data_IF_168993600282
#
_entry.id   IF_168993600282
#
_cell.length_a   1.000
_cell.length_b   1.000
_cell.length_c   1.000
_cell.angle_alpha   90.00
_cell.angle_beta   90.00
_cell.angle_gamma   90.00
#
_symmetry.space_group_name_H-M   'P 1'
#
loop_
_entity.id
_entity.type
_entity.pdbx_description
1 polymer ?
#
# COMPACT_ATOMS: atom_id res chain seq x y z
N UNK A 1 36.80 -38.55 19.14
CA UNK A 1 36.95 -37.99 18.65
C UNK A 1 36.11 -36.27 18.97
N UNK A 2 36.85 -35.48 19.91
CA UNK A 2 35.97 -34.57 20.63
C UNK A 2 36.09 -33.53 19.72
N UNK A 3 34.87 -33.12 18.86
CA UNK A 3 34.73 -32.08 18.16
C UNK A 3 34.86 -30.90 18.98
N UNK A 4 35.95 -29.87 18.41
CA UNK A 4 36.02 -28.02 19.23
C UNK A 4 34.64 -27.88 19.56
N UNK A 5 34.37 -27.59 20.64
CA UNK A 5 33.05 -26.84 21.12
C UNK A 5 33.36 -25.23 20.46
N UNK A 6 34.39 -24.38 20.16
CA UNK A 6 34.17 -23.32 19.22
C UNK A 6 33.49 -23.08 17.93
N UNK A 7 33.68 -24.29 17.54
CA UNK A 7 33.63 -24.37 15.67
C UNK A 7 32.02 -24.59 15.50
N UNK A 8 31.21 -25.39 16.67
CA UNK A 8 29.99 -25.57 17.13
C UNK A 8 29.35 -24.13 17.02
N UNK A 9 29.89 -23.10 18.32
CA UNK A 9 29.17 -22.04 18.39
C UNK A 9 29.24 -20.36 17.23
N UNK A 10 30.43 -21.24 16.35
CA UNK A 10 30.54 -20.45 15.01
C UNK A 10 29.77 -20.16 14.31
N UNK A 11 29.56 -21.77 13.86
CA UNK A 11 28.63 -21.72 12.54
C UNK A 11 27.27 -21.33 13.14
N UNK A 12 26.55 -22.04 14.50
CA UNK A 12 25.20 -20.83 15.27
C UNK A 12 25.02 -19.84 14.97
N UNK A 13 26.26 -18.53 15.58
CA UNK A 13 25.90 -17.69 14.99
C UNK A 13 25.85 -17.13 13.86
N UNK A 14 26.81 -17.58 13.01
CA UNK A 14 26.29 -17.50 11.62
C UNK A 14 24.51 -17.85 10.52
N UNK A 15 24.77 -18.35 11.29
CA UNK A 15 22.81 -19.25 10.77
C UNK A 15 21.80 -18.20 11.73
N UNK A 16 22.55 -17.79 12.94
CA UNK A 16 21.68 -16.98 13.04
C UNK A 16 21.87 -15.70 12.63
N UNK A 17 23.10 -14.86 12.20
CA UNK A 17 22.91 -13.70 11.32
C UNK A 17 22.64 -13.90 9.65
N UNK A 18 22.74 -15.36 9.69
CA UNK A 18 21.95 -15.32 8.05
C UNK A 18 20.35 -15.24 8.31
N UNK A 19 19.70 -15.86 8.95
CA UNK A 19 18.54 -15.78 9.26
C UNK A 19 17.83 -14.81 9.85
N UNK A 20 18.54 -13.49 10.33
CA UNK A 20 18.55 -12.43 10.89
C UNK A 20 18.26 -11.55 9.25
N UNK A 21 19.40 -11.96 8.67
CA UNK A 21 19.63 -10.60 7.55
C UNK A 21 18.27 -11.39 6.31
N UNK A 22 18.08 -12.25 6.29
CA UNK A 22 17.07 -13.14 5.04
C UNK A 22 15.33 -12.14 5.83
N UNK A 23 15.41 -12.48 6.93
CA UNK A 23 13.80 -11.60 7.78
C UNK A 23 14.32 -10.14 7.14
N UNK A 24 14.80 -9.73 6.75
CA UNK A 24 14.86 -8.68 6.85
C UNK A 24 14.17 -7.99 5.28
N UNK A 25 14.16 -8.91 4.36
CA UNK A 25 13.97 -9.15 3.03
C UNK A 25 12.16 -9.22 3.07
N UNK A 26 11.41 -9.04 4.03
CA UNK A 26 9.83 -9.35 3.75
C UNK A 26 9.56 -8.11 3.56
N UNK A 27 9.62 -7.25 1.87
CA UNK A 27 9.13 -5.79 1.46
C UNK A 27 7.68 -5.70 2.02
N UNK A 28 7.99 -4.81 2.60
CA UNK A 28 6.21 -4.13 3.71
C UNK A 28 5.25 -3.86 2.93
N UNK A 29 4.22 -4.39 3.15
CA UNK A 29 3.04 -4.01 2.02
C UNK A 29 1.94 -3.51 3.30
N UNK A 30 1.39 -2.59 2.03
CA UNK A 30 -0.02 -1.59 2.03
C UNK A 30 -0.95 -1.97 1.39
N UNK A 31 -2.34 -1.71 2.19
CA UNK A 31 -3.87 -2.14 0.87
C UNK A 31 -4.12 -0.87 0.74
N UNK A 32 -4.65 -0.43 -0.61
CA UNK A 32 -5.77 0.29 -1.15
C UNK A 32 -7.08 -0.16 -0.67
N UNK A 33 -7.83 0.40 -0.21
CA UNK A 33 -9.20 -0.28 -0.48
C UNK A 33 -9.86 1.34 -1.38
N UNK A 34 -10.14 1.16 -2.55
CA UNK A 34 -11.22 2.00 -3.53
C UNK A 34 -12.39 1.57 -3.32
N UNK A 35 -13.16 2.69 -3.33
CA UNK A 35 -14.81 2.63 -2.69
C UNK A 35 -15.36 3.22 -3.96
N UNK A 36 -15.98 3.13 -4.75
CA UNK A 36 -17.16 3.40 -5.66
C UNK A 36 -18.26 3.92 -5.15
N UNK A 37 -18.13 5.28 -4.64
CA UNK A 37 -19.54 5.74 -4.17
C UNK A 37 -20.61 6.19 -5.11
N UNK A 38 -20.32 6.04 -6.87
CA UNK A 38 -21.20 6.73 -8.10
C UNK A 38 -22.69 6.50 -7.53
N UNK A 39 -23.66 6.96 -7.66
CA UNK A 39 -25.11 6.53 -7.72
C UNK A 39 -25.12 5.38 -8.94
N UNK A 40 -25.50 4.52 -8.57
CA UNK A 40 -25.91 2.97 -8.98
C UNK A 40 -24.89 2.02 -9.38
N UNK A 41 -23.79 2.08 -8.78
CA UNK A 41 -22.59 1.20 -8.62
C UNK A 41 -21.91 1.21 -7.68
N UNK A 42 -22.04 0.69 -6.63
CA UNK A 42 -21.52 0.14 -5.18
C UNK A 42 -20.47 -0.83 -5.75
N UNK A 43 -19.37 -0.50 -5.80
CA UNK A 43 -17.74 -1.55 -6.06
C UNK A 43 -17.11 -1.42 -5.50
N UNK A 44 -16.34 -2.03 -5.21
CA UNK A 44 -15.25 -2.31 -4.16
C UNK A 44 -13.93 -2.95 -4.22
N UNK A 45 -13.33 -2.35 -4.49
CA UNK A 45 -11.60 -2.07 -5.19
C UNK A 45 -10.58 -2.53 -3.85
N UNK A 46 -9.92 -3.50 -3.65
CA UNK A 46 -8.83 -3.65 -3.10
C UNK A 46 -7.77 -4.13 -3.73
N UNK A 47 -6.23 -3.28 -3.80
CA UNK A 47 -5.37 -3.42 -4.67
C UNK A 47 -4.05 -3.43 -3.27
N UNK A 48 -3.16 -4.65 -3.40
CA UNK A 48 -2.20 -4.28 -2.33
C UNK A 48 -0.90 -3.46 -3.04
N UNK A 49 -0.48 -2.23 -2.49
CA UNK A 49 0.63 -1.72 -2.78
C UNK A 49 2.09 -2.31 -2.29
N UNK A 50 3.10 -2.34 -2.74
CA UNK A 50 4.40 -2.00 -1.99
C UNK A 50 4.81 -1.11 -1.57
N UNK A 51 5.24 -0.97 -0.05
CA UNK A 51 5.34 0.28 0.71
C UNK A 51 6.53 1.58 -0.10
N UNK A 52 7.15 0.94 -0.19
CA UNK A 52 8.61 1.14 -1.31
C UNK A 52 8.57 1.43 -2.57
N UNK A 53 6.90 1.86 -3.55
CA UNK A 53 6.92 2.08 -4.30
C UNK A 53 5.44 3.13 -4.61
N UNK A 54 5.56 4.45 -5.19
CA UNK A 54 4.46 5.01 -5.50
C UNK A 54 3.40 3.65 -6.89
N UNK A 55 2.18 4.03 -6.33
CA UNK A 55 1.18 3.53 -7.35
C UNK A 55 -0.13 4.85 -7.73
N UNK A 56 -0.26 4.87 -9.15
CA UNK A 56 -1.23 5.87 -9.47
C UNK A 56 -1.87 4.47 -10.10
N UNK A 57 -3.28 5.67 -9.83
CA UNK A 57 -4.53 5.05 -10.61
C UNK A 57 -5.39 5.72 -11.71
N UNK A 58 -6.03 4.92 -12.28
CA UNK A 58 -7.17 5.73 -13.16
C UNK A 58 -8.02 5.64 -12.86
N UNK A 59 -9.30 6.67 -13.14
CA UNK A 59 -10.86 6.15 -13.52
C UNK A 59 -11.36 7.29 -14.48
N UNK A 60 -12.67 6.36 -14.78
CA UNK A 60 -13.61 6.89 -16.07
C UNK A 60 -14.85 6.55 -15.60
N UNK A 61 -15.93 7.69 -15.67
CA UNK A 61 -17.08 7.99 -15.07
C UNK A 61 -17.90 8.18 -16.68
N UNK A 62 -18.25 7.87 -17.74
CA UNK A 62 -18.76 8.47 -18.99
C UNK A 62 -17.76 9.20 -19.83
N UNK A 63 -17.92 10.67 -19.87
CA UNK A 63 -16.91 11.27 -20.31
C UNK A 63 -15.67 11.88 -18.94
N UNK A 64 -16.40 11.84 -18.02
CA UNK A 64 -15.55 12.28 -17.02
C UNK A 64 -13.75 11.02 -17.00
N UNK A 65 -12.99 11.72 -16.84
CA UNK A 65 -11.94 10.95 -16.11
C UNK A 65 -11.25 11.74 -15.14
N UNK A 66 -10.05 10.90 -14.26
CA UNK A 66 -9.28 11.38 -13.88
C UNK A 66 -8.01 10.01 -13.47
N UNK A 67 -7.08 11.30 -13.23
CA UNK A 67 -5.42 10.13 -12.39
C UNK A 67 -5.22 10.44 -11.31
N UNK A 68 -5.10 9.76 -10.32
CA UNK A 68 -4.54 10.19 -8.75
C UNK A 68 -3.41 8.95 -8.43
N UNK A 69 -2.55 9.88 -7.40
CA UNK A 69 -1.23 9.02 -6.77
C UNK A 69 -2.36 8.20 -5.51
N UNK A 70 -2.70 6.91 -6.01
CA UNK A 70 -3.49 6.25 -5.09
C UNK A 70 -2.64 5.66 -3.90
N UNK A 71 -1.23 5.59 -3.64
CA UNK A 71 -0.17 5.52 -2.86
C UNK A 71 1.14 6.30 -3.23
N UNK A 72 1.41 7.28 -2.13
CA UNK A 72 2.70 7.81 -2.07
C UNK A 72 3.61 7.33 -0.97
N UNK A 73 4.73 6.96 -1.46
CA UNK A 73 6.00 6.39 -0.28
C UNK A 73 6.29 8.02 0.69
N UNK A 74 5.92 8.91 0.67
CA UNK A 74 5.86 10.15 1.26
C UNK A 74 4.80 10.46 2.27
N UNK A 75 3.68 10.15 1.66
CA UNK A 75 2.69 10.56 2.59
C UNK A 75 1.73 9.53 3.37
N UNK A 76 2.20 8.20 2.58
CA UNK A 76 1.03 7.24 3.14
C UNK A 76 2.09 6.17 4.01
N UNK A 77 3.42 6.18 3.86
CA UNK A 77 4.30 5.28 4.62
C UNK A 77 3.69 5.32 6.32
N UNK A 78 3.57 3.81 6.61
CA UNK A 78 3.39 3.68 7.71
C UNK A 78 1.76 3.17 8.21
N UNK A 79 1.17 3.72 7.04
CA UNK A 79 -0.40 3.20 7.11
C UNK A 79 -0.62 2.32 6.24
N UNK A 80 -0.94 1.11 7.47
CA UNK A 80 -1.40 -0.22 6.82
C UNK A 80 -2.77 -0.25 5.96
N UNK A 81 -3.66 0.74 5.96
CA UNK A 81 -4.73 0.85 4.79
C UNK A 81 -4.88 2.28 4.69
N UNK A 82 -4.89 2.42 3.04
CA UNK A 82 -5.66 3.58 3.10
C UNK A 82 -6.52 3.64 1.78
N UNK A 83 -7.76 4.61 2.26
CA UNK A 83 -8.97 4.50 1.63
C UNK A 83 -8.94 5.24 0.61
N UNK A 84 -9.47 5.22 -0.08
CA UNK A 84 -10.24 6.11 -1.46
C UNK A 84 -11.60 5.99 -1.46
N UNK A 85 -12.36 7.18 -2.08
CA UNK A 85 -13.79 7.46 -2.03
C UNK A 85 -13.61 8.07 -3.19
N UNK A 86 -14.63 7.64 -4.26
CA UNK A 86 -14.73 7.75 -6.01
C UNK A 86 -16.44 8.67 -5.72
N UNK A 87 -16.18 9.68 -5.74
CA UNK A 87 -17.41 10.48 -5.47
C UNK A 87 -18.16 11.06 -6.93
N UNK A 88 -19.26 11.65 -6.52
CA UNK A 88 -19.59 12.32 -7.87
C UNK A 88 -18.78 13.88 -8.50
N UNK A 89 -18.37 14.19 -6.75
CA UNK A 89 -17.45 15.83 -7.05
C UNK A 89 -16.41 15.57 -6.97
N UNK A 90 -15.44 14.05 -6.76
CA UNK A 90 -14.04 13.50 -7.10
C UNK A 90 -13.52 12.29 -5.63
N UNK A 91 -12.19 12.46 -5.80
CA UNK A 91 -11.67 11.52 -5.16
C UNK A 91 -10.82 12.06 -3.90
N UNK A 92 -11.74 11.12 -3.10
CA UNK A 92 -11.43 11.74 -1.27
C UNK A 92 -10.73 10.43 -0.55
N UNK A 93 -9.72 11.07 0.16
CA UNK A 93 -8.69 9.99 0.88
C UNK A 93 -8.99 9.75 2.09
N UNK A 94 -8.14 8.69 2.47
CA UNK A 94 -8.55 8.81 4.46
C UNK A 94 -7.58 7.73 4.94
N UNK A 95 -6.79 7.78 5.95
CA UNK A 95 -5.87 6.89 6.50
C UNK A 95 -6.70 5.62 7.75
N UNK A 96 -8.32 6.36 8.40
CA UNK A 96 -8.93 5.87 9.21
C UNK A 96 -10.14 5.63 8.74
N UNK A 97 -10.18 5.68 6.91
CA UNK A 97 -11.90 5.53 6.54
C UNK A 97 -13.07 6.20 6.84
N UNK A 98 -12.44 7.10 7.75
CA UNK A 98 -13.75 8.07 8.54
C UNK A 98 -13.84 9.59 8.21
N UNK A 99 -12.31 10.22 8.08
CA UNK A 99 -12.14 11.17 8.12
C UNK A 99 -11.32 11.59 6.48
N UNK A 100 -12.33 12.56 5.71
CA UNK A 100 -12.07 12.38 3.89
C UNK A 100 -11.65 13.66 3.67
N UNK A 101 -10.28 13.59 3.25
CA UNK A 101 -9.29 14.82 3.00
C UNK A 101 -10.06 14.68 1.04
N UNK A 102 -10.18 16.09 0.79
CA UNK A 102 -10.32 16.49 -0.74
C UNK A 102 -9.18 16.14 -1.51
N UNK A 103 -9.33 15.50 -2.78
CA UNK A 103 -7.37 15.06 -3.25
C UNK A 103 -7.36 15.69 -4.73
N UNK A 104 -9.05 15.45 -5.20
CA UNK A 104 -8.82 15.59 -6.99
C UNK A 104 -10.55 15.92 -7.63
N UNK A 105 -10.72 16.30 -8.60
CA UNK A 105 -12.00 16.26 -9.06
C UNK A 105 -12.10 15.70 -9.91
N UNK A 106 -12.86 15.31 -10.81
CA UNK A 106 -13.12 14.78 -12.29
C UNK A 106 -12.61 15.50 -13.58
N UNK A 107 -12.11 15.19 -14.61
CA UNK A 107 -11.99 15.89 -15.61
C UNK A 107 -13.13 15.71 -16.60
N UNK A 108 -13.04 16.51 -17.67
CA UNK A 108 -13.61 16.35 -18.89
C UNK A 108 -12.69 17.14 -19.97
N UNK A 109 -12.37 16.65 -21.26
CA UNK A 109 -12.04 16.74 -22.39
C UNK A 109 -13.24 18.24 -22.72
#
# INVERSE_FOLDING_TARGET
MDFPHCFFTLFLLLVSFYCLSTSSLARSQTVVDIRNDLPDKSEHYNHTVIVDQDSECFASWGSLFTTWEAYQVNRDKGHQIIYWSVRKDGFYESWDGSKWNFIERWYSE
#
